data_IF_167485638443
#
_entry.id   IF_167485638443
#
_cell.length_a   1.000
_cell.length_b   1.000
_cell.length_c   1.000
_cell.angle_alpha   90.00
_cell.angle_beta   90.00
_cell.angle_gamma   90.00
#
_symmetry.space_group_name_H-M   'P 1'
#
loop_
_entity.id
_entity.type
_entity.pdbx_description
1 polymer ?
#
# COMPACT_ATOMS: atom_id res chain seq x y z
N UNK A 1 -12.30 19.00 17.00
CA UNK A 1 -12.62 18.07 16.64
C UNK A 1 -12.41 16.83 17.31
N UNK A 2 -13.27 16.06 17.54
CA UNK A 2 -13.47 14.69 17.94
C UNK A 2 -13.07 13.28 17.15
N UNK A 3 -13.51 13.75 16.14
CA UNK A 3 -13.22 12.81 15.29
C UNK A 3 -12.50 13.24 13.72
N UNK A 4 -11.61 12.75 13.60
CA UNK A 4 -10.64 12.97 12.40
C UNK A 4 -10.57 11.85 11.60
N UNK A 5 -10.78 11.69 10.08
CA UNK A 5 -11.14 10.84 9.78
C UNK A 5 -10.11 11.65 8.06
N UNK A 6 -9.20 11.13 7.42
CA UNK A 6 -7.72 11.58 6.05
C UNK A 6 -8.38 10.52 5.27
N UNK A 7 -8.58 10.79 3.95
CA UNK A 7 -8.53 10.12 2.86
C UNK A 7 -6.84 10.89 2.25
N UNK A 8 -5.45 9.94 2.38
CA UNK A 8 -4.84 9.91 1.36
C UNK A 8 -5.40 9.84 -0.33
N UNK A 9 -5.38 10.23 -1.30
CA UNK A 9 -5.73 9.78 -2.72
C UNK A 9 -4.68 9.12 -2.89
N UNK A 10 -4.80 8.70 -4.54
CA UNK A 10 -3.92 7.79 -5.14
C UNK A 10 -2.87 9.30 -5.48
N UNK A 11 -1.41 8.66 -5.68
CA UNK A 11 -0.50 9.71 -6.50
C UNK A 11 -0.46 10.35 -4.77
N UNK A 12 -0.82 10.53 -3.83
CA UNK A 12 0.07 11.26 -2.69
C UNK A 12 1.56 11.07 -2.49
N UNK A 13 2.04 9.82 -3.03
CA UNK A 13 3.60 9.78 -2.92
C UNK A 13 3.90 9.98 -4.25
N UNK A 14 3.47 10.73 -5.27
CA UNK A 14 4.38 10.98 -6.44
C UNK A 14 4.63 13.01 -6.42
N UNK A 15 6.26 12.89 -6.23
CA UNK A 15 6.95 13.86 -5.62
C UNK A 15 7.78 14.35 -7.07
N UNK A 16 8.11 15.59 -7.20
CA UNK A 16 8.86 16.04 -7.96
C UNK A 16 10.01 16.88 -6.99
N UNK A 17 11.09 16.89 -7.88
CA UNK A 17 12.05 17.53 -7.23
C UNK A 17 12.84 17.96 -8.44
N UNK A 18 12.86 19.55 -8.95
CA UNK A 18 12.84 20.25 -10.04
C UNK A 18 13.17 19.70 -11.10
N UNK A 19 11.44 19.69 -11.20
CA UNK A 19 11.21 18.83 -12.71
C UNK A 19 11.16 16.91 -12.82
N UNK A 20 11.69 16.85 -11.72
CA UNK A 20 12.37 15.34 -12.08
C UNK A 20 11.37 14.50 -11.01
N UNK A 21 11.01 13.24 -11.56
CA UNK A 21 10.27 12.59 -10.75
C UNK A 21 11.15 12.27 -9.86
N UNK A 22 10.67 12.02 -8.64
CA UNK A 22 11.74 11.52 -7.27
C UNK A 22 11.44 10.83 -6.14
N UNK A 23 9.98 10.44 -6.08
CA UNK A 23 9.53 9.33 -5.61
C UNK A 23 8.86 8.61 -6.45
N UNK A 24 7.59 7.89 -6.15
CA UNK A 24 6.38 7.01 -6.71
C UNK A 24 5.48 7.75 -7.79
N UNK A 25 5.58 7.34 -9.02
CA UNK A 25 4.87 7.69 -10.11
C UNK A 25 3.22 7.97 -9.86
N UNK A 26 2.48 8.22 -10.15
CA UNK A 26 1.23 8.23 -10.26
C UNK A 26 0.92 6.87 -11.75
N UNK A 27 -0.23 6.25 -11.49
CA UNK A 27 -0.58 4.89 -12.50
C UNK A 27 -0.32 5.05 -13.86
N UNK A 28 -0.19 6.68 -14.28
CA UNK A 28 -0.73 6.71 -15.38
C UNK A 28 0.85 6.83 -15.81
N UNK A 29 1.89 7.53 -15.19
CA UNK A 29 3.53 7.71 -15.18
C UNK A 29 4.01 6.10 -15.37
N UNK A 30 3.42 5.43 -14.38
CA UNK A 30 4.25 3.57 -14.08
C UNK A 30 3.66 3.25 -15.44
N UNK A 31 2.64 3.10 -16.29
CA UNK A 31 2.01 2.32 -17.06
C UNK A 31 3.26 2.91 -18.32
N UNK A 32 3.50 4.33 -18.76
CA UNK A 32 4.11 5.06 -19.81
C UNK A 32 5.92 4.27 -19.35
N UNK A 33 6.11 4.25 -17.99
CA UNK A 33 7.70 3.69 -18.17
C UNK A 33 7.52 1.89 -18.13
N UNK A 34 6.44 1.34 -18.55
CA UNK A 34 6.12 -0.20 -18.14
C UNK A 34 6.18 -0.58 -19.97
N UNK A 35 5.33 0.39 -20.38
CA UNK A 35 5.03 0.40 -21.87
C UNK A 35 6.63 0.44 -22.35
N UNK A 36 7.20 1.46 -22.21
CA UNK A 36 8.35 1.86 -22.66
C UNK A 36 9.50 0.50 -22.33
N UNK A 37 9.80 0.04 -21.42
CA UNK A 37 10.83 -0.80 -20.91
C UNK A 37 10.33 -2.49 -21.57
N UNK A 38 8.72 -2.55 -21.72
CA UNK A 38 8.61 -4.00 -22.25
C UNK A 38 7.68 -3.50 -23.43
N UNK A 39 8.48 -2.95 -24.70
CA UNK A 39 7.43 -2.56 -26.05
C UNK A 39 7.05 -3.88 -26.56
N UNK A 40 7.32 -5.12 -26.41
CA UNK A 40 6.94 -6.12 -27.22
C UNK A 40 5.49 -6.94 -25.93
N UNK A 41 4.89 -6.19 -25.01
CA UNK A 41 4.31 -6.64 -23.59
C UNK A 41 3.01 -6.70 -24.66
N UNK A 42 2.37 -7.59 -25.01
CA UNK A 42 0.92 -7.73 -25.53
C UNK A 42 0.39 -8.76 -24.76
N UNK A 43 -0.66 -8.85 -24.82
CA UNK A 43 -2.07 -9.65 -24.15
C UNK A 43 -2.87 -10.00 -25.40
N UNK A 44 -3.10 -11.45 -25.22
CA UNK A 44 -3.79 -12.29 -26.58
C UNK A 44 -2.99 -11.78 -28.14
N UNK A 45 -2.14 -11.51 -28.28
CA UNK A 45 -1.10 -10.92 -29.33
C UNK A 45 -1.77 -9.63 -29.74
N UNK A 46 -2.28 -8.67 -28.44
CA UNK A 46 -2.66 -7.37 -29.03
C UNK A 46 -1.62 -5.84 -28.37
N UNK A 47 -1.99 -5.27 -28.52
CA UNK A 47 -0.88 -4.42 -28.04
C UNK A 47 -1.78 -3.55 -26.69
N UNK A 48 -1.08 -2.89 -25.55
CA UNK A 48 -2.17 -2.82 -24.45
C UNK A 48 -2.20 -1.43 -24.04
N UNK A 49 -1.56 -0.40 -25.41
CA UNK A 49 -1.27 0.92 -25.16
C UNK A 49 -2.69 1.55 -25.52
N UNK A 50 -3.41 1.34 -26.40
CA UNK A 50 -4.50 2.17 -26.79
C UNK A 50 -5.91 1.27 -25.70
N UNK A 51 -5.77 -0.15 -25.26
CA UNK A 51 -6.89 -0.82 -24.85
C UNK A 51 -7.00 -0.65 -23.30
N UNK A 52 -6.22 0.50 -22.46
CA UNK A 52 -6.64 0.48 -21.25
C UNK A 52 -5.71 2.07 -21.28
N UNK A 53 -7.04 2.51 -20.14
CA UNK A 53 -6.82 3.99 -20.23
C UNK A 53 -5.26 4.64 -19.93
N UNK A 54 -4.03 4.35 -20.17
CA UNK A 54 -2.32 4.66 -19.62
C UNK A 54 -2.88 4.09 -17.86
N UNK A 55 -3.54 3.66 -18.02
CA UNK A 55 -3.43 2.77 -16.40
C UNK A 55 -3.17 1.95 -15.85
N UNK A 56 -2.05 0.94 -15.12
CA UNK A 56 -1.70 0.33 -15.01
C UNK A 56 -2.62 -0.35 -14.12
N UNK A 57 -3.47 -0.24 -13.27
CA UNK A 57 -4.24 -0.72 -12.47
C UNK A 57 -5.41 -1.36 -13.57
N UNK A 58 -6.12 -0.60 -14.66
CA UNK A 58 -6.66 -1.16 -15.16
C UNK A 58 -6.25 -2.41 -16.16
N UNK A 59 -4.47 -2.60 -16.69
CA UNK A 59 -4.27 -3.67 -16.66
C UNK A 59 -3.99 -4.88 -15.97
N UNK A 60 -4.09 -4.49 -15.11
CA UNK A 60 -3.54 -5.50 -13.94
C UNK A 60 -5.36 -6.25 -13.96
N UNK A 61 -6.27 -5.31 -13.89
CA UNK A 61 -7.27 -5.50 -13.73
C UNK A 61 -8.25 -6.38 -14.89
N UNK A 62 -7.84 -6.07 -16.43
CA UNK A 62 -8.03 -6.65 -17.41
C UNK A 62 -7.35 -8.40 -17.06
N UNK A 63 -5.85 -7.95 -16.72
CA UNK A 63 -4.98 -9.10 -16.81
C UNK A 63 -5.78 -10.49 -16.21
N UNK A 64 -6.16 -10.05 -14.92
CA UNK A 64 -6.84 -11.13 -13.93
C UNK A 64 -8.16 -11.55 -14.40
N UNK A 65 -8.97 -10.54 -14.93
CA UNK A 65 -10.04 -10.99 -15.54
C UNK A 65 -10.21 -12.24 -16.42
N UNK A 66 -8.96 -11.48 -17.58
CA UNK A 66 -8.41 -12.95 -18.42
C UNK A 66 -8.33 -13.93 -17.76
N UNK A 67 -7.31 -13.68 -16.25
CA UNK A 67 -6.75 -15.12 -15.60
C UNK A 67 -7.82 -15.82 -15.32
N UNK A 68 -8.81 -15.28 -14.99
CA UNK A 68 -10.40 -16.23 -14.28
C UNK A 68 -10.55 -16.90 -15.64
N UNK A 69 -11.18 -15.98 -17.39
CA UNK A 69 -11.36 -17.02 -18.04
C UNK A 69 -10.27 -18.03 -18.61
N UNK A 70 -8.91 -18.10 -18.34
CA UNK A 70 -8.12 -18.91 -18.46
C UNK A 70 -8.30 -19.93 -17.81
N UNK A 71 -8.60 -20.03 -17.09
CA UNK A 71 -9.53 -21.46 -15.99
C UNK A 71 -10.31 -22.12 -16.83
N UNK A 72 -11.50 -21.15 -17.77
CA UNK A 72 -12.50 -22.58 -17.95
C UNK A 72 -12.13 -22.97 -19.46
N UNK A 73 -11.29 -21.64 -20.32
CA UNK A 73 -10.49 -22.40 -21.36
C UNK A 73 -9.20 -21.74 -21.48
N UNK A 74 -7.95 -22.39 -22.39
CA UNK A 74 -7.23 -21.66 -22.23
C UNK A 74 -6.76 -20.52 -23.33
N UNK A 75 -6.93 -19.41 -22.95
CA UNK A 75 -6.56 -18.35 -24.02
C UNK A 75 -5.44 -18.04 -24.17
N UNK A 76 -4.76 -17.86 -23.14
CA UNK A 76 -3.58 -17.32 -22.93
C UNK A 76 -2.36 -17.73 -22.00
N UNK A 77 -2.10 -18.70 -22.76
CA UNK A 77 -0.77 -20.27 -22.09
C UNK A 77 0.03 -19.07 -20.76
N UNK A 78 0.58 -17.52 -21.24
CA UNK A 78 1.56 -17.20 -20.34
C UNK A 78 0.77 -16.07 -19.31
N UNK A 79 -0.70 -15.86 -18.97
CA UNK A 79 -1.16 -14.57 -18.44
C UNK A 79 -0.53 -14.68 -16.99
N UNK A 80 -0.36 -15.98 -16.20
CA UNK A 80 0.48 -15.79 -14.50
C UNK A 80 1.99 -15.07 -14.87
N UNK A 81 2.46 -15.60 -15.76
CA UNK A 81 3.75 -14.80 -15.98
C UNK A 81 3.87 -13.56 -16.48
N UNK A 82 3.11 -12.81 -17.21
CA UNK A 82 2.81 -11.52 -17.64
C UNK A 82 2.33 -10.92 -16.26
N UNK A 83 1.16 -11.35 -15.49
CA UNK A 83 0.75 -10.86 -14.52
C UNK A 83 1.86 -10.23 -13.24
N UNK A 84 3.07 -11.91 -13.36
CA UNK A 84 3.91 -11.65 -12.51
C UNK A 84 4.80 -10.38 -12.79
N UNK A 85 4.75 -9.72 -13.98
CA UNK A 85 5.83 -9.34 -14.66
C UNK A 85 5.14 -7.61 -14.25
N UNK A 86 4.49 -7.83 -14.87
CA UNK A 86 3.80 -5.62 -14.17
C UNK A 86 3.73 -5.61 -12.56
N UNK A 87 3.23 -7.31 -11.78
CA UNK A 87 3.27 -6.87 -10.18
C UNK A 87 5.01 -6.41 -9.67
N UNK A 88 5.66 -7.36 -10.24
CA UNK A 88 7.09 -7.43 -10.19
C UNK A 88 7.63 -5.81 -10.91
N UNK A 89 7.13 -5.35 -11.77
CA UNK A 89 7.51 -4.19 -11.97
C UNK A 89 7.17 -2.76 -11.09
N UNK A 90 5.86 -3.01 -10.89
CA UNK A 90 4.75 -2.10 -9.43
C UNK A 90 5.54 -1.96 -8.71
N UNK A 91 6.16 -3.59 -7.75
CA UNK A 91 6.89 -3.63 -6.75
C UNK A 91 8.16 -3.02 -6.39
N UNK A 92 9.35 -3.20 -7.70
CA UNK A 92 10.26 -2.45 -7.89
C UNK A 92 10.44 -1.23 -7.90
N UNK A 93 9.57 -0.28 -8.92
CA UNK A 93 9.24 1.22 -8.61
C UNK A 93 8.27 2.03 -7.78
N UNK A 94 8.14 0.97 -6.85
CA UNK A 94 7.46 1.35 -5.32
C UNK A 94 8.78 1.40 -4.44
N UNK A 95 9.15 0.19 -4.34
CA UNK A 95 10.74 0.22 -3.39
C UNK A 95 11.80 1.24 -3.74
N UNK A 96 12.08 1.64 -5.33
CA UNK A 96 12.86 2.53 -5.78
C UNK A 96 12.35 3.92 -5.17
N UNK A 97 11.32 4.23 -5.49
CA UNK A 97 10.37 5.34 -5.12
C UNK A 97 10.09 5.41 -3.78
N UNK A 98 10.59 5.03 -2.39
CA UNK A 98 10.37 4.68 -1.05
C UNK A 98 11.50 5.57 -0.81
N UNK A 99 13.07 5.67 -1.48
CA UNK A 99 13.87 6.18 -1.35
C UNK A 99 14.09 8.00 -1.17
N UNK A 100 12.65 8.48 -0.78
CA UNK A 100 13.05 9.79 -1.18
C UNK A 100 12.89 10.39 0.08
N UNK A 101 14.15 10.87 0.37
CA UNK A 101 14.07 11.94 2.23
C UNK A 101 13.29 13.04 2.26
N UNK A 102 13.15 13.65 0.97
CA UNK A 102 12.48 15.22 1.66
C UNK A 102 10.46 14.42 1.10
N UNK A 103 9.99 13.91 0.69
CA UNK A 103 8.91 13.26 1.01
C UNK A 103 8.31 12.23 2.11
N UNK A 104 9.61 11.22 2.46
CA UNK A 104 9.11 11.04 4.12
C UNK A 104 9.91 12.40 4.76
N UNK A 105 10.02 13.30 4.83
CA UNK A 105 10.16 14.61 5.54
C UNK A 105 8.88 14.93 5.48
N UNK A 106 7.91 15.09 4.54
CA UNK A 106 6.55 15.69 4.24
C UNK A 106 5.51 14.89 5.19
N UNK A 107 5.92 13.88 4.88
CA UNK A 107 4.81 12.70 5.71
C UNK A 107 4.98 12.76 7.16
N UNK A 108 6.35 12.96 7.57
CA UNK A 108 6.21 13.02 8.96
C UNK A 108 5.89 14.64 9.95
N UNK A 109 6.10 15.49 8.73
CA UNK A 109 5.49 17.00 8.85
C UNK A 109 4.09 16.89 9.31
N UNK A 110 3.23 16.17 8.19
CA UNK A 110 1.89 15.66 8.01
C UNK A 110 0.99 14.98 9.36
N UNK A 111 2.24 13.88 10.17
CA UNK A 111 1.61 13.19 11.17
C UNK A 111 1.81 14.29 12.33
N UNK A 112 3.17 15.32 12.53
CA UNK A 112 3.22 15.70 13.37
C UNK A 112 2.33 16.90 13.80
N UNK A 113 1.94 17.67 12.82
CA UNK A 113 0.82 18.37 12.43
C UNK A 113 -0.60 17.89 12.96
N UNK A 114 -0.66 16.73 12.79
CA UNK A 114 -2.56 16.03 13.16
C UNK A 114 -1.93 15.78 14.56
N UNK A 115 -0.80 16.00 15.81
CA UNK A 115 -0.72 15.62 17.07
C UNK A 115 -1.59 17.03 17.96
N UNK A 116 -2.20 16.47 19.14
CA UNK A 116 -3.39 17.48 19.52
C UNK A 116 -3.46 16.85 21.03
N UNK A 117 -3.18 17.58 22.01
CA UNK A 117 -3.22 16.83 23.00
C UNK A 117 -4.54 16.55 23.87
N UNK A 118 -5.71 17.36 23.13
CA UNK A 118 -7.16 16.97 23.61
C UNK A 118 -7.79 15.62 23.02
N UNK A 119 -6.85 15.01 21.88
CA UNK A 119 -8.07 13.89 21.11
C UNK A 119 -7.44 12.84 21.90
N UNK A 120 -9.19 12.27 22.06
CA UNK A 120 -9.32 10.88 22.57
C UNK A 120 -9.36 9.55 21.67
N UNK A 121 -9.80 10.37 20.63
CA UNK A 121 -10.33 9.05 19.52
C UNK A 121 -8.94 9.35 18.60
N UNK A 122 -8.77 7.92 18.19
CA UNK A 122 -7.94 7.74 17.06
C UNK A 122 -8.11 8.61 15.92
N UNK A 123 -7.20 9.12 15.07
CA UNK A 123 -7.46 9.78 13.66
C UNK A 123 -7.93 8.76 12.38
N UNK A 124 -8.38 8.33 11.99
CA UNK A 124 -8.69 7.37 10.81
C UNK A 124 -7.96 8.29 9.40
N UNK A 125 -6.54 7.11 9.15
CA UNK A 125 -6.17 7.61 7.88
C UNK A 125 -5.96 6.36 6.76
N UNK A 126 -7.56 6.45 5.35
CA UNK A 126 -7.75 5.63 4.46
C UNK A 126 -6.71 6.33 3.43
N UNK A 127 -6.33 5.13 2.71
CA UNK A 127 -5.18 5.49 1.69
C UNK A 127 -5.59 4.30 0.61
N UNK A 128 -5.65 4.67 -0.79
CA UNK A 128 -5.49 4.26 -2.03
C UNK A 128 -4.37 3.77 -2.14
N UNK A 129 -2.75 4.10 -1.77
CA UNK A 129 -1.66 3.86 -1.88
C UNK A 129 -0.99 2.86 -1.41
N UNK A 130 -0.37 2.05 -2.48
CA UNK A 130 0.51 1.10 -2.07
C UNK A 130 1.93 0.83 -1.26
N UNK A 131 1.83 2.05 -1.15
CA UNK A 131 3.36 2.21 -0.64
C UNK A 131 3.58 2.10 0.98
N UNK A 132 4.69 2.10 1.49
CA UNK A 132 4.36 2.34 2.90
C UNK A 132 4.52 3.87 3.25
N UNK A 133 4.67 5.01 2.96
CA UNK A 133 5.35 6.16 3.61
C UNK A 133 4.66 6.73 4.60
N UNK A 134 3.48 6.77 4.65
CA UNK A 134 2.23 6.68 5.97
C UNK A 134 3.22 5.52 7.49
N UNK A 135 3.14 4.50 6.94
CA UNK A 135 3.82 3.34 8.13
C UNK A 135 4.65 3.64 8.49
N UNK A 136 5.89 3.93 7.73
CA UNK A 136 7.10 4.73 8.02
C UNK A 136 7.30 5.74 8.55
N UNK A 137 6.77 6.80 8.45
CA UNK A 137 6.68 7.81 9.10
C UNK A 137 6.13 7.87 11.09
N UNK A 138 4.98 6.96 10.56
CA UNK A 138 4.49 6.70 12.27
C UNK A 138 5.72 5.52 12.54
N UNK A 139 6.24 4.80 12.08
CA UNK A 139 6.95 4.08 12.87
C UNK A 139 8.37 5.14 13.36
N UNK A 140 8.53 5.88 12.42
CA UNK A 140 9.79 7.02 12.99
C UNK A 140 9.72 8.13 13.88
N UNK A 141 7.92 8.01 13.78
CA UNK A 141 8.14 9.20 14.83
C UNK A 141 7.31 8.40 16.05
N UNK A 142 7.56 7.07 16.00
CA UNK A 142 7.13 6.33 17.33
C UNK A 142 5.09 6.58 17.60
N UNK A 143 4.78 6.77 16.47
CA UNK A 143 3.28 7.08 17.06
C UNK A 143 2.75 5.87 17.11
N UNK A 144 2.00 5.32 17.80
CA UNK A 144 1.15 3.72 18.03
C UNK A 144 0.08 3.72 16.39
N UNK A 145 -0.30 2.88 15.90
CA UNK A 145 -1.07 2.56 14.81
C UNK A 145 -1.61 1.57 14.72
N UNK A 146 -2.56 1.53 14.56
CA UNK A 146 -3.45 -0.34 14.32
C UNK A 146 -3.57 0.01 12.52
N UNK A 147 -2.66 -0.83 11.84
CA UNK A 147 -2.98 -1.12 9.87
C UNK A 147 -3.99 -2.61 9.81
N UNK A 148 -4.73 -3.12 10.92
CA UNK A 148 -5.33 -3.87 10.37
C UNK A 148 -4.75 -5.66 10.90
N UNK A 149 -2.96 -5.53 10.62
CA UNK A 149 -2.21 -6.91 11.49
C UNK A 149 -2.34 -6.29 12.96
N UNK A 150 -2.13 -7.94 13.32
CA UNK A 150 -1.99 -8.38 14.82
C UNK A 150 -0.79 -9.48 14.88
N UNK A 151 -0.19 -9.84 15.74
CA UNK A 151 1.16 -10.50 16.30
C UNK A 151 2.51 -9.70 15.79
N UNK A 152 3.32 -10.47 17.02
CA UNK A 152 4.84 -9.71 16.98
C UNK A 152 5.88 -10.66 16.11
N UNK A 153 5.63 -11.93 16.29
CA UNK A 153 6.19 -12.82 15.40
C UNK A 153 6.00 -12.43 14.04
N UNK A 154 4.47 -13.05 14.08
CA UNK A 154 3.89 -13.30 12.33
C UNK A 154 2.85 -12.29 12.53
N UNK A 155 2.66 -10.77 12.09
CA UNK A 155 1.76 -10.32 11.68
C UNK A 155 0.83 -10.66 10.53
N UNK A 156 -0.46 -11.09 10.99
CA UNK A 156 -1.49 -11.25 10.64
C UNK A 156 -2.37 -10.30 10.04
N UNK A 157 -3.19 -10.32 9.04
CA UNK A 157 -4.56 -9.70 9.17
C UNK A 157 -5.42 -9.79 9.95
N UNK A 158 -6.49 -8.97 10.54
CA UNK A 158 -7.34 -9.18 11.23
C UNK A 158 -8.39 -7.97 11.30
N UNK A 159 -9.37 -7.65 10.29
CA UNK A 159 -10.10 -6.80 10.64
C UNK A 159 -11.18 -6.46 12.11
N UNK A 160 -10.91 -7.61 13.28
CA UNK A 160 -11.63 -7.37 14.33
C UNK A 160 -10.26 -6.37 14.94
N UNK A 161 -9.51 -6.26 14.83
CA UNK A 161 -8.52 -5.38 15.58
C UNK A 161 -8.44 -3.61 15.45
N UNK A 162 -9.33 -3.58 14.43
CA UNK A 162 -9.54 -2.04 14.52
C UNK A 162 -10.98 -1.47 15.28
N UNK A 163 -11.28 -2.48 16.18
CA UNK A 163 -12.61 -1.86 17.27
C UNK A 163 -11.77 -1.62 18.23
N UNK A 164 -10.11 -2.47 18.27
CA UNK A 164 -9.45 -1.68 19.83
C UNK A 164 -9.18 -0.89 19.55
N UNK A 165 -8.73 -0.33 20.81
CA UNK A 165 -7.69 0.70 21.12
C UNK A 165 -6.47 1.20 22.24
N UNK A 166 -5.51 1.53 22.11
CA UNK A 166 -4.87 1.55 23.15
C UNK A 166 -5.27 2.84 24.14
N UNK A 167 -5.20 1.76 25.31
CA UNK A 167 -4.99 2.74 26.70
C UNK A 167 -4.23 2.79 27.56
N UNK A 168 -3.40 4.20 27.85
CA UNK A 168 -2.73 4.38 29.15
C UNK A 168 -3.10 3.92 30.29
N UNK A 169 -2.29 2.94 31.05
CA UNK A 169 -2.85 2.72 32.60
C UNK A 169 -1.67 3.18 33.25
N UNK A 170 -1.69 4.53 33.22
CA UNK A 170 -0.29 5.24 33.97
C UNK A 170 -1.49 5.22 35.54
N UNK A 171 -2.34 5.12 35.82
CA UNK A 171 -3.50 5.50 37.03
C UNK A 171 -3.75 4.07 37.53
N UNK A 172 -2.61 3.06 38.15
CA UNK A 172 -3.80 2.28 39.39
C UNK A 172 -4.57 2.30 39.91
N UNK A 173 -4.88 3.59 40.31
CA UNK A 173 -5.36 4.34 42.01
C UNK A 173 -6.87 4.70 41.04
N UNK A 174 -7.00 5.09 39.86
CA UNK A 174 -8.00 5.80 40.03
C UNK A 174 -8.73 4.82 38.29
N UNK A 175 -10.47 4.47 38.56
CA UNK A 175 -11.22 3.92 37.70
C UNK A 175 -11.20 4.60 35.84
N UNK A 176 -10.21 5.91 35.85
CA UNK A 176 -10.32 6.61 34.91
C UNK A 176 -8.89 6.33 34.09
N UNK A 177 -9.16 5.15 33.18
CA UNK A 177 -8.21 4.82 31.77
C UNK A 177 -8.38 6.29 30.74
N UNK A 178 -7.28 6.49 30.97
CA UNK A 178 -7.11 7.86 29.95
C UNK A 178 -6.22 7.37 28.62
N UNK A 179 -6.52 7.54 27.92
CA UNK A 179 -6.34 7.45 26.51
C UNK A 179 -4.66 7.70 25.78
N UNK A 180 -4.10 6.56 25.26
CA UNK A 180 -2.67 7.13 24.61
C UNK A 180 -3.40 8.13 23.58
N UNK A 181 -2.53 9.77 23.33
CA UNK A 181 -2.35 10.16 22.80
C UNK A 181 -1.72 9.71 21.46
N UNK A 182 -2.19 10.32 20.10
CA UNK A 182 -1.73 10.07 18.92
C UNK A 182 -1.21 8.64 18.74
N UNK A 183 -3.20 7.98 18.83
CA UNK A 183 -2.98 6.84 18.10
C UNK A 183 -3.48 7.10 17.04
N UNK A 184 -3.35 6.32 15.74
CA UNK A 184 -3.88 6.14 14.25
C UNK A 184 -4.09 4.55 13.78
N UNK A 185 -5.28 4.49 13.21
CA UNK A 185 -5.98 3.90 12.58
C UNK A 185 -5.41 4.07 11.19
N UNK A 186 -4.90 3.05 10.28
CA UNK A 186 -4.45 3.29 8.82
C UNK A 186 -5.18 1.95 8.11
N UNK A 187 -5.86 2.58 7.12
CA UNK A 187 -6.89 1.87 6.67
C UNK A 187 -6.13 1.74 4.96
N UNK A 188 -5.52 1.07 4.27
CA UNK A 188 -5.20 -0.07 3.40
C UNK A 188 -6.76 -0.80 2.52
N UNK A 189 -7.14 0.18 1.42
CA UNK A 189 -8.19 -0.20 1.45
C UNK A 189 -7.93 -1.43 -0.49
N UNK A 190 -7.21 -1.13 -0.93
CA UNK A 190 -6.36 -1.87 -1.81
C UNK A 190 -5.41 -2.72 -1.66
N UNK A 191 -4.57 -3.40 -0.56
CA UNK A 191 -3.81 -3.88 -0.06
C UNK A 191 -2.25 -2.60 -0.32
N UNK A 192 -1.31 -3.35 -0.43
CA UNK A 192 0.17 -2.66 0.21
C UNK A 192 1.26 -3.86 -0.51
N UNK A 193 2.29 -3.41 -0.92
CA UNK A 193 3.54 -4.01 -1.02
C UNK A 193 3.99 -5.05 -0.16
N UNK A 194 3.65 -4.51 0.84
CA UNK A 194 3.99 -5.17 2.49
C UNK A 194 3.16 -6.62 2.59
N UNK A 195 2.31 -6.76 1.89
CA UNK A 195 0.98 -7.53 1.87
C UNK A 195 1.53 -8.58 1.34
N UNK A 196 1.55 -10.14 1.87
CA UNK A 196 1.49 -11.37 0.95
C UNK A 196 0.19 -12.24 1.63
N UNK A 197 -0.14 -12.93 0.76
CA UNK A 197 -1.26 -13.59 0.44
C UNK A 197 -1.23 -15.11 0.17
N UNK A 198 -0.95 -15.93 1.11
CA UNK A 198 -0.97 -17.55 1.30
C UNK A 198 -2.36 -18.26 1.58
N UNK A 199 -2.57 -19.12 0.79
CA UNK A 199 -4.25 -19.34 0.71
C UNK A 199 -4.74 -18.69 1.37
N UNK A 200 -6.04 -18.79 2.61
CA UNK A 200 -6.72 -17.86 3.05
C UNK A 200 -6.27 -16.96 4.42
N UNK A 201 -5.36 -17.17 4.33
CA UNK A 201 -3.82 -16.02 5.41
C UNK A 201 -3.30 -14.87 4.59
N UNK A 202 -3.63 -14.06 5.12
CA UNK A 202 -2.67 -12.51 4.81
C UNK A 202 -1.84 -12.07 5.74
N UNK A 203 -0.98 -12.17 5.61
CA UNK A 203 0.15 -11.75 6.28
C UNK A 203 1.26 -10.64 5.74
N UNK A 204 1.41 -9.71 6.81
CA UNK A 204 2.45 -8.40 6.07
C UNK A 204 4.00 -8.82 6.54
N UNK A 205 5.03 -8.65 5.63
CA UNK A 205 6.18 -8.34 5.34
C UNK A 205 7.55 -7.26 5.04
N UNK A 206 8.19 -7.71 5.65
CA UNK A 206 9.13 -5.93 5.77
C UNK A 206 9.48 -5.89 3.84
N UNK A 207 10.14 -4.51 3.88
CA UNK A 207 10.69 -4.43 2.30
C UNK A 207 12.03 -4.86 2.25
N UNK A 208 12.96 -5.52 3.26
CA UNK A 208 14.21 -6.23 3.04
C UNK A 208 13.81 -7.64 3.11
N UNK A 209 12.65 -8.09 3.43
CA UNK A 209 12.49 -9.38 2.86
C UNK A 209 11.91 -9.53 1.59
N UNK A 210 11.04 -8.27 1.14
CA UNK A 210 10.33 -8.48 -0.51
C UNK A 210 11.81 -8.37 -1.34
N UNK A 211 12.33 -7.60 -0.93
CA UNK A 211 13.91 -6.92 -1.99
C UNK A 211 14.59 -8.78 -1.72
N UNK A 212 14.99 -9.25 -1.06
CA UNK A 212 15.92 -10.40 -0.95
C UNK A 212 14.68 -11.45 -1.54
N UNK A 213 13.83 -11.85 -1.54
CA UNK A 213 13.11 -12.94 -1.89
C UNK A 213 12.57 -12.94 -3.30
N UNK A 214 12.75 -11.86 -4.15
CA UNK A 214 11.70 -11.68 -5.37
C UNK A 214 11.17 -12.17 -5.91
N UNK A 215 9.79 -12.42 -4.22
CA UNK A 215 8.55 -13.00 -4.82
C UNK A 215 7.43 -11.68 -4.81
N UNK A 216 7.49 -11.31 -6.17
CA UNK A 216 6.51 -10.32 -6.58
C UNK A 216 5.44 -10.42 -6.54
N UNK A 217 5.37 -12.25 -7.28
CA UNK A 217 4.09 -12.73 -7.18
C UNK A 217 3.27 -12.98 -5.73
N UNK A 218 3.98 -13.41 -4.73
CA UNK A 218 2.85 -13.47 -3.58
C UNK A 218 2.10 -11.77 -2.79
N UNK A 219 2.50 -10.63 -3.36
CA UNK A 219 2.55 -9.41 -2.95
C UNK A 219 0.92 -8.98 -3.79
N UNK A 220 -0.17 -8.70 -2.54
CA UNK A 220 -1.38 -8.61 -2.77
C UNK A 220 -1.30 -6.96 -2.79
N UNK A 221 -1.74 -7.18 -4.17
CA UNK A 221 -2.52 -5.65 -4.73
C UNK A 221 -3.32 -5.82 -5.19
N UNK A 222 -4.84 -5.42 -4.12
CA UNK A 222 -6.19 -5.62 -5.35
C UNK A 222 -6.23 -4.58 -5.98
N UNK A 223 -6.80 -4.52 -7.21
CA UNK A 223 -6.98 -3.78 -8.65
C UNK A 223 -8.77 -3.93 -7.95
N UNK A 224 -9.32 -2.36 -8.76
CA UNK A 224 -10.79 -3.15 -8.23
C UNK A 224 -11.32 -3.77 -8.83
N UNK A 225 -12.66 -4.86 -8.21
CA UNK A 225 -13.13 -5.45 -8.55
C UNK A 225 -14.43 -4.99 -9.14
#
# INVERSE_FOLDING_TARGET
>A
MENLSILMGAGCSSFFIEDKEAAISTMAGLFSDFVSLHPDFKILGVDIQDKVNSNLEELMDFMNALRQVNHIKEIEKEIDDKIKIVKKFITDKIIEGMDCRELADIYKKFYLKTVSSNRKNPINIVTTNYDMYSERALDELNFIYNNGFTGSYTRTFNPNIYRYMYVDNMNLNKDVWNRVDHFYNLYKIHGSISWKKDKNKISEVSIEEIALTHKAHTILIYFRE
#
